data_IF_723390372024
#
_entry.id   IF_723390372024
#
_cell.length_a   1.000
_cell.length_b   1.000
_cell.length_c   1.000
_cell.angle_alpha   90.00
_cell.angle_beta   90.00
_cell.angle_gamma   90.00
#
_symmetry.space_group_name_H-M   'P 1'
#
loop_
_entity.id
_entity.type
_entity.pdbx_description
1 polymer ?
#
# COMPACT_ATOMS: atom_id res chain seq x y z
N UNK A 1 -36.19 58.62 54.90
CA UNK A 1 -36.73 57.51 53.87
C UNK A 1 -35.51 57.03 53.21
N UNK A 2 -34.91 55.85 53.12
CA UNK A 2 -33.71 55.44 52.56
C UNK A 2 -34.29 54.52 51.50
N UNK A 3 -34.06 54.63 50.45
CA UNK A 3 -34.25 53.61 49.14
C UNK A 3 -33.19 52.75 49.13
N UNK A 4 -33.64 51.21 49.05
CA UNK A 4 -32.66 50.05 48.58
C UNK A 4 -32.38 50.21 47.11
N UNK A 5 -31.08 50.25 47.21
CA UNK A 5 -30.46 49.94 45.49
C UNK A 5 -30.62 48.63 45.55
N UNK A 6 -30.97 47.99 44.37
CA UNK A 6 -30.90 46.56 43.88
C UNK A 6 -29.28 46.47 43.78
N UNK A 7 -29.18 45.14 44.14
CA UNK A 7 -27.49 44.67 43.85
C UNK A 7 -27.49 43.70 42.52
N UNK A 8 -26.52 44.42 42.03
CA UNK A 8 -26.07 43.79 40.48
C UNK A 8 -25.98 42.38 41.13
N UNK A 9 -25.82 41.46 40.95
CA UNK A 9 -24.96 40.20 40.91
C UNK A 9 -26.01 39.24 40.11
N UNK A 10 -25.08 38.48 38.80
CA UNK A 10 -25.95 37.26 38.46
C UNK A 10 -25.47 37.07 37.27
N UNK A 11 -24.67 38.33 36.69
CA UNK A 11 -24.06 37.94 35.16
C UNK A 11 -22.99 37.31 34.94
N UNK A 12 -21.90 37.08 35.83
CA UNK A 12 -20.32 37.04 35.30
C UNK A 12 -19.93 35.49 35.74
N UNK A 13 -20.84 34.68 36.52
CA UNK A 13 -20.53 33.38 36.92
C UNK A 13 -21.58 32.66 35.87
N UNK A 14 -22.77 32.80 35.33
CA UNK A 14 -23.18 32.32 33.60
C UNK A 14 -22.52 32.19 32.77
N UNK A 15 -21.77 33.89 32.08
CA UNK A 15 -20.99 34.26 31.36
C UNK A 15 -19.43 32.90 31.44
N UNK A 16 -19.08 32.87 32.92
CA UNK A 16 -17.79 32.01 32.70
C UNK A 16 -18.43 30.37 32.78
N UNK A 17 -19.21 29.95 33.03
CA UNK A 17 -19.92 28.61 32.42
C UNK A 17 -20.39 28.18 31.90
N UNK A 18 -20.76 29.30 30.58
CA UNK A 18 -20.47 29.04 29.36
C UNK A 18 -19.79 28.87 28.60
N UNK A 19 -18.60 29.61 28.81
CA UNK A 19 -17.89 30.00 28.62
C UNK A 19 -16.57 28.40 28.56
N UNK A 20 -16.55 28.25 30.09
CA UNK A 20 -16.42 26.67 30.73
C UNK A 20 -16.61 25.85 29.61
N UNK A 21 -17.75 25.86 29.32
CA UNK A 21 -18.78 24.47 28.51
C UNK A 21 -18.53 24.93 26.77
N UNK A 22 -17.85 25.66 26.55
CA UNK A 22 -17.69 26.52 25.52
C UNK A 22 -16.28 25.64 25.15
N UNK A 23 -15.32 26.20 26.15
CA UNK A 23 -13.74 25.39 25.99
C UNK A 23 -13.80 23.79 26.10
N UNK A 24 -14.44 23.21 27.39
CA UNK A 24 -14.45 22.14 27.17
C UNK A 24 -15.43 21.21 26.12
N UNK A 25 -15.96 21.48 25.14
CA UNK A 25 -16.97 21.21 24.08
C UNK A 25 -15.50 21.15 23.00
N UNK A 26 -14.96 22.43 22.83
CA UNK A 26 -14.00 22.61 21.68
C UNK A 26 -12.79 21.71 21.84
N UNK A 27 -12.40 21.31 22.76
CA UNK A 27 -11.21 20.52 23.65
C UNK A 27 -11.78 19.02 23.49
N UNK A 28 -12.48 18.65 23.46
CA UNK A 28 -13.52 16.66 23.44
C UNK A 28 -13.54 16.71 22.13
N UNK A 29 -13.96 18.14 20.89
CA UNK A 29 -13.98 17.34 19.44
C UNK A 29 -13.07 17.04 18.63
N UNK A 30 -11.86 18.31 19.19
CA UNK A 30 -10.62 17.90 18.78
C UNK A 30 -9.81 16.51 18.50
N UNK A 31 -10.07 15.12 19.80
CA UNK A 31 -9.40 14.29 19.79
C UNK A 31 -10.04 12.97 18.71
N UNK A 32 -10.87 13.28 18.19
CA UNK A 32 -11.40 12.31 17.59
C UNK A 32 -11.04 11.88 15.83
N UNK A 33 -9.87 12.76 15.50
CA UNK A 33 -9.02 12.77 14.33
C UNK A 33 -7.93 11.72 14.51
N UNK A 34 -7.32 11.07 15.86
CA UNK A 34 -6.43 10.60 15.62
C UNK A 34 -6.67 9.22 15.45
N UNK A 35 -7.76 9.04 15.77
CA UNK A 35 -8.12 7.64 15.46
C UNK A 35 -7.25 6.73 13.93
N UNK A 36 -8.12 7.32 13.02
CA UNK A 36 -7.65 6.94 11.93
C UNK A 36 -6.51 6.29 11.18
N UNK A 37 -5.28 7.16 11.40
CA UNK A 37 -4.19 7.31 10.86
C UNK A 37 -3.59 5.60 12.35
N UNK A 38 -3.99 5.59 13.50
CA UNK A 38 -3.42 4.72 14.22
C UNK A 38 -3.61 3.59 13.26
N UNK A 39 -5.13 3.33 13.66
CA UNK A 39 -5.72 2.28 13.30
C UNK A 39 -5.21 1.93 11.44
N UNK A 40 -4.55 2.28 10.80
CA UNK A 40 -4.12 2.43 9.50
C UNK A 40 -2.56 1.55 9.75
N UNK A 41 -1.84 2.42 10.84
CA UNK A 41 -0.91 2.06 11.26
C UNK A 41 -0.39 0.30 11.34
N UNK A 42 -1.46 0.45 12.20
CA UNK A 42 -1.79 -1.15 13.39
C UNK A 42 -1.85 -2.33 12.29
N UNK A 43 -2.68 -1.94 10.99
CA UNK A 43 -2.70 -3.00 10.11
C UNK A 43 -1.85 -2.91 8.98
N UNK A 44 -1.06 -2.39 8.74
CA UNK A 44 0.63 -1.92 8.53
C UNK A 44 1.21 -3.00 8.63
N UNK A 45 1.34 -2.67 10.42
CA UNK A 45 2.56 -3.75 11.10
C UNK A 45 1.87 -4.80 10.67
N UNK A 46 0.48 -5.27 11.33
CA UNK A 46 0.27 -6.51 10.86
C UNK A 46 0.65 -7.17 9.70
N UNK A 47 0.32 -6.45 8.89
CA UNK A 47 0.49 -6.67 7.26
C UNK A 47 2.19 -7.43 7.00
N UNK A 48 2.90 -6.32 7.76
CA UNK A 48 4.24 -6.73 7.66
C UNK A 48 4.13 -8.37 8.40
N UNK A 49 3.78 -8.59 10.10
CA UNK A 49 3.87 -9.62 10.93
C UNK A 49 3.11 -11.14 9.90
N UNK A 50 2.28 -10.62 9.23
CA UNK A 50 1.98 -11.68 8.03
C UNK A 50 2.48 -11.72 7.38
N UNK A 51 3.38 -10.63 6.20
CA UNK A 51 4.26 -10.81 5.40
C UNK A 51 5.36 -11.62 5.81
N UNK A 52 5.52 -12.09 6.92
CA UNK A 52 6.91 -12.00 7.72
C UNK A 52 6.66 -13.80 7.87
N UNK A 53 5.21 -13.72 7.70
CA UNK A 53 5.19 -15.57 8.24
C UNK A 53 4.86 -16.04 6.94
N UNK A 54 4.71 -15.57 5.75
CA UNK A 54 4.55 -15.77 4.46
C UNK A 54 6.18 -16.49 4.39
N UNK A 55 6.93 -14.95 4.01
CA UNK A 55 8.40 -15.12 3.95
C UNK A 55 9.44 -16.34 4.54
N UNK A 56 8.73 -16.46 5.71
CA UNK A 56 8.90 -17.77 6.55
C UNK A 56 8.74 -18.67 5.93
N UNK A 57 7.35 -19.11 5.53
CA UNK A 57 6.76 -20.65 5.09
C UNK A 57 7.29 -20.49 3.71
N UNK A 58 7.73 -19.86 2.76
CA UNK A 58 8.42 -20.04 1.71
C UNK A 58 9.99 -20.33 1.90
N UNK A 59 10.52 -20.01 2.86
CA UNK A 59 11.62 -20.54 3.00
C UNK A 59 11.52 -22.32 3.79
N UNK A 60 10.86 -22.30 4.69
CA UNK A 60 10.75 -23.15 5.29
C UNK A 60 10.45 -24.78 4.00
N UNK A 61 9.45 -24.69 3.30
CA UNK A 61 9.60 -25.09 2.79
C UNK A 61 10.77 -25.52 1.20
N UNK A 62 11.32 -24.04 0.89
CA UNK A 62 12.62 -24.52 0.18
C UNK A 62 13.58 -25.17 0.80
N UNK A 63 13.36 -24.85 2.35
CA UNK A 63 14.38 -25.87 2.97
C UNK A 63 14.17 -27.22 3.39
N UNK A 64 12.73 -27.59 3.52
CA UNK A 64 12.37 -28.81 2.92
C UNK A 64 12.30 -29.56 2.04
N UNK A 65 12.64 -28.65 0.97
CA UNK A 65 12.87 -29.85 -0.65
C UNK A 65 13.91 -29.70 -0.90
N UNK A 66 14.36 -31.66 -1.00
CA UNK A 66 15.28 -32.44 -1.33
C UNK A 66 15.69 -31.97 -3.04
N UNK A 67 16.96 -32.08 -3.03
CA UNK A 67 18.04 -31.50 -3.99
C UNK A 67 17.48 -32.31 -5.30
N UNK A 68 17.47 -31.40 -6.65
CA UNK A 68 16.56 -31.62 -7.61
C UNK A 68 14.94 -31.44 -7.83
N UNK A 69 14.31 -31.22 -6.62
CA UNK A 69 12.81 -30.62 -6.83
C UNK A 69 12.99 -29.35 -7.07
N UNK A 70 11.88 -28.14 -7.34
CA UNK A 70 11.89 -26.63 -7.23
C UNK A 70 11.34 -26.60 -5.84
N UNK A 71 12.51 -25.33 -5.39
CA UNK A 71 12.44 -25.22 -3.63
C UNK A 71 10.97 -23.88 -3.99
N UNK A 72 10.27 -23.39 -4.77
CA UNK A 72 8.84 -22.92 -4.89
C UNK A 72 8.05 -23.54 -4.66
N UNK A 73 7.00 -23.30 -3.96
CA UNK A 73 5.95 -24.38 -4.04
C UNK A 73 4.68 -23.33 -5.63
N UNK A 74 4.25 -24.86 -5.97
CA UNK A 74 2.92 -23.86 -7.16
C UNK A 74 2.12 -23.06 -6.70
N UNK A 75 1.44 -23.43 -5.47
CA UNK A 75 0.57 -22.69 -4.92
C UNK A 75 0.73 -22.35 -3.55
N UNK A 76 0.33 -21.56 -2.84
CA UNK A 76 -0.26 -21.00 -1.35
C UNK A 76 -0.64 -22.47 -0.26
N UNK A 77 -2.11 -23.11 -1.39
CA UNK A 77 -2.03 -24.07 -0.68
C UNK A 77 -1.22 -25.36 -0.35
N UNK A 78 -0.08 -25.42 -1.09
CA UNK A 78 0.99 -26.38 -0.57
C UNK A 78 1.95 -25.63 0.08
N UNK A 79 1.97 -24.46 0.82
CA UNK A 79 2.20 -23.76 2.45
C UNK A 79 1.64 -24.64 3.69
N UNK A 80 0.12 -24.91 3.23
CA UNK A 80 -0.73 -25.14 4.39
C UNK A 80 -0.36 -26.48 4.51
N UNK A 81 -0.52 -27.43 3.61
CA UNK A 81 -0.13 -29.17 3.14
C UNK A 81 0.58 -28.97 2.40
N UNK A 82 2.24 -29.70 2.74
CA UNK A 82 2.94 -29.85 1.50
C UNK A 82 2.54 -31.33 1.23
N UNK A 83 2.74 -31.68 0.00
CA UNK A 83 2.61 -33.63 -0.56
C UNK A 83 3.60 -34.54 -0.65
N UNK A 84 4.40 -33.62 -0.37
CA UNK A 84 6.00 -34.14 -0.44
C UNK A 84 6.14 -35.37 0.68
N UNK A 85 5.73 -34.90 1.48
CA UNK A 85 5.97 -35.71 2.69
C UNK A 85 4.24 -36.75 2.89
N UNK A 86 4.31 -38.15 3.73
CA UNK A 86 3.74 -38.93 3.61
C UNK A 86 2.75 -38.17 4.78
N UNK A 87 3.45 -37.65 5.77
CA UNK A 87 2.71 -36.60 7.12
C UNK A 87 2.23 -35.43 6.44
N UNK A 88 1.17 -34.96 6.82
CA UNK A 88 1.19 -33.33 7.12
C UNK A 88 2.11 -32.76 7.57
N UNK A 89 2.88 -32.24 6.75
CA UNK A 89 3.71 -30.83 7.16
C UNK A 89 2.97 -29.69 6.56
N UNK A 90 3.19 -28.87 7.73
CA UNK A 90 2.55 -27.49 7.33
C UNK A 90 3.47 -26.15 8.01
N UNK A 91 4.02 -25.73 6.71
CA UNK A 91 4.66 -24.49 6.64
C UNK A 91 3.99 -23.03 7.00
N UNK A 92 2.83 -23.29 6.64
CA UNK A 92 2.12 -22.35 7.02
C UNK A 92 0.74 -22.43 8.14
N UNK A 93 0.46 -21.96 9.33
CA UNK A 93 -0.60 -22.03 9.87
C UNK A 93 -1.66 -22.11 9.65
N UNK A 94 -2.24 -20.94 8.45
CA UNK A 94 -3.33 -20.52 7.91
C UNK A 94 -3.17 -19.38 6.60
N UNK A 95 -4.19 -19.50 6.16
CA UNK A 95 -4.43 -18.33 4.87
C UNK A 95 -4.73 -17.12 5.78
N UNK A 96 -3.63 -16.39 6.08
CA UNK A 96 -4.39 -14.79 6.76
C UNK A 96 -5.21 -13.94 5.98
N UNK A 97 -5.44 -13.24 6.79
CA UNK A 97 -6.96 -12.23 5.95
C UNK A 97 -5.67 -10.99 6.05
N UNK A 98 -5.75 -10.44 4.97
CA UNK A 98 -5.10 -9.21 4.70
C UNK A 98 -5.65 -8.06 5.74
N UNK A 99 -4.77 -7.51 6.73
CA UNK A 99 -5.41 -6.46 7.49
C UNK A 99 -5.84 -5.41 6.55
N UNK A 100 -5.76 -5.00 5.44
CA UNK A 100 -5.91 -3.44 4.50
C UNK A 100 -7.44 -4.02 4.35
N UNK A 101 -7.19 -4.82 3.10
CA UNK A 101 -8.70 -5.42 2.69
C UNK A 101 -9.51 -6.09 3.19
N UNK A 102 -9.62 -7.16 4.07
CA UNK A 102 -10.50 -7.60 5.08
C UNK A 102 -10.54 -8.92 4.18
N UNK A 103 -9.83 -9.35 3.08
CA UNK A 103 -10.29 -10.63 2.32
C UNK A 103 -9.02 -11.34 2.55
N UNK A 104 -8.97 -13.08 2.26
CA UNK A 104 -7.90 -14.00 2.41
C UNK A 104 -8.09 -14.35 1.13
N UNK A 105 -7.74 -12.36 0.15
CA UNK A 105 -7.28 -12.66 -1.25
C UNK A 105 -5.71 -12.38 -1.18
N UNK A 106 -4.93 -12.70 -2.00
CA UNK A 106 -3.36 -12.21 -1.44
C UNK A 106 -2.68 -12.19 -3.83
N UNK A 107 -2.10 -11.31 -3.79
CA UNK A 107 -1.51 -11.21 -4.93
C UNK A 107 -0.45 -12.13 -4.85
N UNK A 108 0.17 -12.84 -6.01
CA UNK A 108 1.00 -13.83 -5.97
C UNK A 108 2.21 -13.52 -7.29
N UNK A 109 3.37 -13.73 -6.82
CA UNK A 109 4.21 -13.44 -7.64
C UNK A 109 4.74 -14.79 -8.14
N UNK A 110 4.68 -15.33 -9.40
CA UNK A 110 5.20 -16.53 -9.65
C UNK A 110 6.44 -16.23 -10.67
N UNK A 111 7.15 -17.45 -10.53
CA UNK A 111 8.79 -17.39 -11.46
C UNK A 111 8.86 -17.45 -12.91
N UNK A 112 7.28 -18.04 -13.34
CA UNK A 112 7.55 -17.99 -14.36
C UNK A 112 5.70 -18.45 -14.65
N UNK A 113 5.43 -19.11 -15.77
CA UNK A 113 4.08 -19.17 -16.55
C UNK A 113 3.07 -19.66 -15.55
N UNK A 114 2.78 -19.16 -14.00
CA UNK A 114 2.03 -19.41 -12.91
C UNK A 114 2.27 -20.56 -12.14
N UNK A 115 3.85 -20.92 -11.96
CA UNK A 115 4.65 -21.96 -11.56
C UNK A 115 5.51 -21.49 -10.45
N UNK A 116 5.57 -22.21 -9.67
CA UNK A 116 6.68 -21.54 -8.17
C UNK A 116 6.14 -19.73 -7.72
N UNK A 117 5.38 -20.32 -6.82
CA UNK A 117 5.39 -19.05 -6.02
C UNK A 117 6.67 -18.23 -5.57
N UNK A 118 7.26 -17.12 -5.85
CA UNK A 118 8.25 -16.64 -5.75
C UNK A 118 8.02 -15.57 -4.30
N UNK A 119 7.01 -14.71 -4.42
CA UNK A 119 6.41 -13.69 -3.63
C UNK A 119 5.09 -13.67 -3.32
N UNK A 120 4.33 -12.68 -2.37
CA UNK A 120 3.37 -12.75 -2.16
C UNK A 120 2.63 -11.24 -1.69
N UNK A 121 1.89 -10.72 -2.05
CA UNK A 121 1.49 -9.11 -1.56
C UNK A 121 -0.10 -9.16 -2.01
N UNK A 122 -0.38 -7.89 -0.86
CA UNK A 122 -1.37 -7.56 -0.64
C UNK A 122 -2.22 -6.44 -2.11
N UNK A 123 -3.18 -7.16 -2.25
CA UNK A 123 -4.29 -6.45 -3.47
C UNK A 123 -4.53 -4.97 -3.48
N UNK A 124 -4.26 -4.34 -1.82
CA UNK A 124 -3.98 -3.33 -1.77
C UNK A 124 -3.65 -2.00 -2.35
N UNK A 125 -4.16 -0.97 -3.78
CA UNK A 125 -3.50 0.56 -3.80
C UNK A 125 -3.40 1.63 -2.89
N UNK A 126 -3.74 0.84 -1.83
CA UNK A 126 -3.63 2.03 -0.54
C UNK A 126 -2.16 2.55 -0.29
N UNK A 127 -2.03 3.91 -0.41
CA UNK A 127 -0.58 4.71 -0.16
C UNK A 127 -0.23 3.68 1.12
N UNK A 128 1.03 3.66 2.03
CA UNK A 128 1.51 3.24 2.72
C UNK A 128 1.66 4.22 3.57
N UNK A 129 1.36 4.33 5.05
CA UNK A 129 1.53 4.96 6.41
C UNK A 129 3.20 4.89 6.60
N UNK A 130 3.58 3.90 6.61
CA UNK A 130 4.98 3.33 6.80
C UNK A 130 5.62 3.07 5.51
N UNK A 131 6.90 4.22 5.59
CA UNK A 131 7.39 4.75 4.20
C UNK A 131 8.73 4.82 4.22
N UNK A 132 9.38 4.04 5.28
CA UNK A 132 11.03 4.00 5.97
C UNK A 132 10.61 3.00 7.37
N UNK A 133 12.34 3.26 7.58
CA UNK A 133 12.78 2.38 8.75
C UNK A 133 12.20 0.83 9.06
N UNK A 134 12.24 0.22 7.86
CA UNK A 134 11.79 -0.96 7.53
C UNK A 134 12.62 -2.20 8.23
N UNK A 135 12.76 -3.65 8.74
CA UNK A 135 13.27 -4.25 9.39
C UNK A 135 14.25 -4.86 7.99
N UNK A 136 15.77 -5.59 8.49
CA UNK A 136 16.64 -5.70 7.40
C UNK A 136 15.64 -6.48 5.90
N UNK A 137 15.25 -7.45 6.36
CA UNK A 137 14.20 -8.41 5.52
C UNK A 137 13.44 -7.62 4.21
N UNK A 138 12.94 -6.65 5.07
CA UNK A 138 12.02 -5.81 4.05
C UNK A 138 12.45 -4.44 3.47
N UNK A 139 14.31 -4.32 3.57
CA UNK A 139 14.55 -3.01 2.88
C UNK A 139 14.34 -2.47 1.86
N UNK A 140 13.75 -3.59 0.83
CA UNK A 140 12.96 -3.15 -0.01
C UNK A 140 11.84 -2.19 -0.62
N UNK A 141 11.26 -2.02 0.66
CA UNK A 141 10.13 -1.43 0.84
C UNK A 141 10.07 -0.29 1.45
N UNK A 142 11.51 0.58 1.28
CA UNK A 142 11.19 2.02 1.73
C UNK A 142 10.46 2.37 0.13
N UNK A 143 10.32 3.46 0.82
CA UNK A 143 9.52 4.71 -0.39
C UNK A 143 8.58 4.25 -1.76
N UNK A 144 7.95 3.02 -1.07
CA UNK A 144 6.92 2.70 -2.11
C UNK A 144 5.68 3.13 -1.89
N UNK A 145 5.32 3.34 -3.20
CA UNK A 145 3.78 4.24 -3.49
C UNK A 145 2.75 3.42 -2.75
N UNK A 146 2.50 2.33 -3.16
CA UNK A 146 1.58 1.58 -3.02
C UNK A 146 1.81 0.34 -1.90
N UNK A 147 0.87 0.02 -1.16
CA UNK A 147 0.90 -1.27 -0.59
C UNK A 147 1.05 -2.52 -1.34
N UNK A 148 0.63 -2.45 -2.64
CA UNK A 148 0.71 -3.83 -3.27
C UNK A 148 1.94 -3.72 -3.89
N UNK A 149 3.14 -2.76 -3.85
CA UNK A 149 4.34 -2.87 -4.16
C UNK A 149 5.19 -3.64 -3.03
N UNK A 150 4.74 -4.23 -1.94
CA UNK A 150 5.23 -4.99 -0.46
C UNK A 150 5.62 -6.30 -1.26
N UNK A 151 6.19 -6.88 -1.82
CA UNK A 151 6.43 -8.04 -2.21
C UNK A 151 6.95 -9.07 -0.95
N UNK A 152 6.54 -9.49 -0.44
CA UNK A 152 7.28 -10.65 0.47
C UNK A 152 7.81 -11.90 -0.47
N UNK A 153 9.00 -12.16 0.22
CA UNK A 153 9.76 -13.24 -1.05
C UNK A 153 10.46 -14.12 0.12
N UNK A 154 10.89 -15.53 -0.51
CA UNK A 154 11.70 -15.97 0.78
C UNK A 154 13.24 -15.19 1.04
N UNK A 155 13.20 -13.92 0.38
CA UNK A 155 14.84 -13.96 0.26
C UNK A 155 15.38 -13.27 1.80
N UNK A 156 16.40 -14.18 1.59
CA UNK A 156 17.75 -13.91 2.88
C UNK A 156 18.47 -12.47 2.57
N UNK A 157 17.22 -12.01 4.04
CA UNK A 157 17.98 -10.15 3.90
C UNK A 157 18.97 -9.64 2.40
N UNK A 158 18.09 -9.09 1.72
CA UNK A 158 19.08 -8.43 0.90
C UNK A 158 19.12 -8.30 -0.69
N UNK A 159 18.35 -9.29 -1.60
CA UNK A 159 18.19 -9.39 -2.52
C UNK A 159 16.82 -9.15 -2.94
N UNK A 160 16.77 -7.68 -3.48
CA UNK A 160 15.28 -7.35 -4.04
C UNK A 160 15.45 -8.58 -5.03
N UNK A 161 14.01 -8.94 -5.83
CA UNK A 161 14.12 -9.11 -7.25
C UNK A 161 14.31 -7.92 -8.16
N UNK A 162 15.51 -7.27 -8.56
CA UNK A 162 16.17 -6.72 -9.59
C UNK A 162 14.98 -7.24 -10.82
N UNK A 163 14.29 -6.41 -11.29
CA UNK A 163 13.61 -6.78 -12.49
C UNK A 163 14.42 -7.65 -13.75
N UNK A 164 14.71 -8.69 -13.95
CA UNK A 164 15.74 -9.83 -14.99
C UNK A 164 15.47 -8.60 -16.22
N UNK A 165 16.28 -7.28 -16.37
CA UNK A 165 16.74 -7.21 -17.86
C UNK A 165 18.34 -7.61 -17.41
N UNK A 166 18.70 -8.81 -18.52
CA UNK A 166 19.72 -9.19 -19.04
C UNK A 166 20.64 -8.15 -19.63
N UNK A 167 21.95 -8.58 -20.60
CA UNK A 167 22.83 -9.42 -19.92
C UNK A 167 23.93 -9.12 -19.66
N UNK A 168 24.42 -9.83 -18.38
CA UNK A 168 25.44 -10.35 -18.21
C UNK A 168 26.76 -9.58 -17.85
N UNK A 169 27.81 -9.88 -17.15
CA UNK A 169 28.88 -8.62 -16.57
C UNK A 169 30.41 -9.74 -17.29
N UNK A 170 30.66 -8.70 -18.26
CA UNK A 170 32.10 -8.95 -18.66
C UNK A 170 33.12 -9.31 -17.42
N UNK A 171 33.58 -10.18 -17.24
CA UNK A 171 35.21 -10.51 -16.15
C UNK A 171 35.58 -10.38 -17.50
N UNK A 172 37.01 -9.96 -17.90
CA UNK A 172 38.07 -10.46 -18.49
C UNK A 172 39.14 -9.40 -17.63
N UNK A 173 40.18 -10.10 -17.31
CA UNK A 173 41.05 -9.61 -16.66
C UNK A 173 42.51 -8.60 -17.72
N UNK A 174 43.73 -8.37 -16.84
CA UNK A 174 44.37 -7.11 -17.46
C UNK A 174 45.35 -7.54 -18.40
N UNK A 175 45.33 -6.44 -18.92
CA UNK A 175 46.69 -6.68 -20.17
C UNK A 175 47.32 -4.77 -20.05
N UNK A 176 48.85 -5.31 -19.72
CA UNK A 176 49.77 -3.83 -19.02
C UNK A 176 49.99 -3.21 -20.71
N UNK A 177 50.03 -2.03 -21.01
CA UNK A 177 50.64 -1.24 -21.90
C UNK A 177 49.62 0.14 -22.41
N UNK A 178 50.60 1.26 -22.15
CA UNK A 178 50.86 2.09 -22.90
C UNK A 178 48.91 2.75 -23.59
N UNK A 179 49.29 4.15 -22.77
CA UNK A 179 49.19 5.71 -23.64
C UNK A 179 47.75 6.50 -22.83
N UNK A 180 47.67 7.83 -22.23
CA UNK A 180 46.42 8.47 -22.03
C UNK A 180 46.23 9.17 -23.12
N UNK A 181 45.30 8.68 -24.52
CA UNK A 181 44.55 9.44 -25.18
C UNK A 181 43.46 10.29 -23.99
N UNK A 182 43.64 11.52 -25.10
CA UNK A 182 42.56 12.32 -24.36
C UNK A 182 41.13 12.45 -24.63
N UNK A 183 40.12 12.96 -23.94
CA UNK A 183 38.68 13.23 -23.98
C UNK A 183 38.13 13.34 -24.96
N UNK A 184 37.46 12.49 -25.97
CA UNK A 184 36.50 12.93 -26.99
C UNK A 184 35.44 14.77 -26.48
N UNK A 185 34.82 15.14 -26.80
CA UNK A 185 34.52 16.46 -27.07
C UNK A 185 33.01 15.96 -26.24
N UNK A 186 32.38 16.74 -25.65
CA UNK A 186 30.73 16.75 -25.08
C UNK A 186 30.11 16.51 -26.17
N UNK A 187 29.20 15.53 -26.38
CA UNK A 187 27.87 15.68 -27.43
C UNK A 187 27.26 17.26 -26.71
N UNK A 188 26.65 17.53 -28.09
CA UNK A 188 26.10 18.95 -27.66
C UNK A 188 24.52 18.81 -26.80
N UNK A 189 24.24 20.12 -25.96
CA UNK A 189 22.74 20.05 -24.93
C UNK A 189 22.03 19.94 -26.24
N UNK A 190 20.51 19.17 -25.96
CA UNK A 190 19.62 19.13 -26.75
C UNK A 190 19.36 20.75 -26.91
N UNK A 191 18.33 20.65 -28.19
CA UNK A 191 17.81 21.98 -28.25
C UNK A 191 16.55 22.35 -27.02
N UNK A 192 16.48 23.54 -26.74
CA UNK A 192 15.11 23.58 -26.07
C UNK A 192 14.00 23.31 -26.90
N UNK A 193 13.15 22.51 -25.99
CA UNK A 193 11.82 22.44 -26.54
C UNK A 193 11.01 23.66 -27.69
N UNK A 194 11.11 23.84 -28.82
CA UNK A 194 10.38 24.47 -29.11
C UNK A 194 9.29 24.25 -29.03
N UNK A 195 8.27 25.66 -28.87
CA UNK A 195 6.99 26.32 -28.42
C UNK A 195 6.31 25.46 -29.52
N UNK A 196 5.27 24.13 -29.53
CA UNK A 196 4.48 23.85 -30.32
C UNK A 196 3.49 24.63 -30.36
N UNK A 197 2.72 25.23 -31.54
CA UNK A 197 2.02 26.23 -31.69
C UNK A 197 0.45 25.61 -30.57
N UNK A 198 0.28 26.76 -30.07
CA UNK A 198 -0.89 26.85 -29.19
C UNK A 198 -2.09 26.14 -30.22
N UNK A 199 -2.25 24.67 -30.31
CA UNK A 199 -3.87 24.24 -30.60
C UNK A 199 -5.16 24.71 -29.18
N UNK A 200 -5.76 25.93 -30.41
CA UNK A 200 -6.83 25.99 -29.16
C UNK A 200 -7.45 25.43 -28.79
N UNK A 201 -8.21 25.52 -26.79
CA UNK A 201 -9.04 24.21 -26.68
C UNK A 201 -9.85 23.70 -27.52
N UNK A 202 -10.22 22.36 -27.70
CA UNK A 202 -11.14 21.88 -27.73
C UNK A 202 -11.75 21.83 -26.81
N UNK A 203 -13.03 22.64 -26.35
CA UNK A 203 -14.18 22.51 -25.59
C UNK A 203 -14.27 21.06 -25.27
N UNK A 204 -14.66 20.45 -24.26
CA UNK A 204 -15.40 19.35 -24.41
C UNK A 204 -16.71 19.44 -24.31
N UNK A 205 -17.66 19.13 -25.75
CA UNK A 205 -19.06 19.55 -24.90
C UNK A 205 -19.49 19.07 -23.93
N UNK A 206 -20.40 20.22 -23.20
CA UNK A 206 -21.33 19.98 -22.53
C UNK A 206 -22.20 18.43 -22.43
N UNK A 207 -22.22 17.67 -20.79
CA UNK A 207 -22.43 16.67 -20.89
C UNK A 207 -24.12 16.80 -21.57
N UNK A 208 -24.58 16.15 -22.21
CA UNK A 208 -26.33 15.91 -22.38
C UNK A 208 -26.81 16.00 -21.29
N UNK A 209 -27.71 17.02 -20.92
CA UNK A 209 -29.13 16.98 -20.00
C UNK A 209 -29.36 15.55 -19.45
N UNK A 210 -29.44 15.38 -18.10
CA UNK A 210 -30.42 14.65 -17.84
C UNK A 210 -31.96 14.56 -18.51
N UNK A 211 -32.08 13.52 -18.98
CA UNK A 211 -33.64 13.25 -19.16
C UNK A 211 -34.32 13.08 -18.38
N UNK A 212 -35.24 14.09 -17.62
CA UNK A 212 -35.82 14.21 -16.48
C UNK A 212 -36.57 12.37 -16.67
N UNK A 213 -37.06 12.10 -15.60
CA UNK A 213 -37.39 10.67 -15.90
C UNK A 213 -39.00 11.19 -15.12
N UNK A 214 -39.49 10.45 -16.45
CA UNK A 214 -41.27 10.70 -16.43
C UNK A 214 -41.81 10.01 -15.54
N UNK A 215 -42.72 10.73 -14.77
CA UNK A 215 -43.25 10.73 -13.33
C UNK A 215 -44.19 9.88 -13.74
N UNK A 216 -44.18 8.65 -13.01
CA UNK A 216 -45.18 7.07 -13.01
C UNK A 216 -46.43 7.84 -12.80
N UNK A 217 -47.67 7.88 -14.08
CA UNK A 217 -48.92 8.55 -13.86
C UNK A 217 -49.35 7.37 -12.80
N UNK A 218 -49.97 7.71 -12.11
CA UNK A 218 -51.11 6.72 -10.80
C UNK A 218 -51.79 5.96 -11.69
N UNK A 219 -52.32 4.74 -11.11
CA UNK A 219 -53.47 4.16 -11.93
C UNK A 219 -54.48 4.64 -11.27
N UNK A 220 -55.83 4.36 -12.42
CA UNK A 220 -57.18 4.68 -12.40
C UNK A 220 -57.91 4.15 -10.78
N UNK A 221 -58.21 4.84 -10.28
CA UNK A 221 -58.95 4.80 -9.21
C UNK A 221 -60.19 3.64 -9.51
N UNK A 222 -60.29 2.52 -8.93
CA UNK A 222 -61.73 1.79 -9.33
C UNK A 222 -63.26 2.96 -9.14
N UNK A 223 -64.02 3.11 -9.61
CA UNK A 223 -65.28 3.71 -9.19
C UNK A 223 -66.19 2.85 -8.71
N UNK A 224 -66.88 2.55 -7.51
CA UNK A 224 -68.10 2.16 -7.19
C UNK A 224 -69.01 2.45 -8.24
#
# INVERSE_FOLDING_TARGET
MRAPRPGRSGGFTYLSLIILLAIIGLVTASALKLGSVIQRSRAENELLDIGAAFSDALKSYADATPSGQPPQPPSLKELLKDPRFPGTRRHLRKLFVDPITGKAEWGIQYLGDKVGVLAVYSLSDAKPVKVGNFPSRFIGFDGKSHISDWKFSMSLAGAAPSEMTGPAPRVTAPVPGLQPVAPPPSPAAPPPPVEAPVTPPQEPEAPPTPEEPATPEPPPIPQE
#
